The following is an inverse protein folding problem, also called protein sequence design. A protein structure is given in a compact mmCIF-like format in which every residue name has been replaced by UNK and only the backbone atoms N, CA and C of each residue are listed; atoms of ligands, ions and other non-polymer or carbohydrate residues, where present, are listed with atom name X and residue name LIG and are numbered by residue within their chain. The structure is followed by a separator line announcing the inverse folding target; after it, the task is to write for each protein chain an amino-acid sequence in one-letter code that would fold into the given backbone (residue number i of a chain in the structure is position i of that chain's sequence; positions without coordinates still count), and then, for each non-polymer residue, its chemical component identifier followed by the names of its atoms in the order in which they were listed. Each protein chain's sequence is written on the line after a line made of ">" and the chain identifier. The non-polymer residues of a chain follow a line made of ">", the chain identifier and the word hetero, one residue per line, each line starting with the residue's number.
data_IF_953044526918
#
_entry.id   IF_953044526918
#
_cell.length_a   1.000
_cell.length_b   1.000
_cell.length_c   1.000
_cell.angle_alpha   90.00
_cell.angle_beta   90.00
_cell.angle_gamma   90.00
#
_symmetry.space_group_name_H-M   'P 1'
#
loop_
_entity.id
_entity.type
_entity.pdbx_description
1 polymer ?
#
# COMPACT_ATOMS: atom_id res chain seq x y z
N UNK A 1 58.69 2.33 -46.67
CA UNK A 1 57.88 3.52 -47.10
C UNK A 1 56.14 2.97 -47.29
N UNK A 2 55.61 2.30 -48.02
CA UNK A 2 54.99 1.89 -48.38
C UNK A 2 53.98 1.16 -47.08
N UNK A 3 54.67 0.10 -46.38
CA UNK A 3 54.49 -0.56 -45.26
C UNK A 3 54.17 -0.20 -44.12
N UNK A 4 54.64 1.28 -43.59
CA UNK A 4 54.21 2.25 -42.71
C UNK A 4 53.33 2.47 -42.85
N UNK A 5 52.84 3.26 -43.95
CA UNK A 5 51.83 3.86 -44.53
C UNK A 5 50.27 2.93 -44.64
N UNK A 6 50.26 1.75 -44.87
CA UNK A 6 49.32 1.39 -44.96
C UNK A 6 48.94 0.30 -43.25
N UNK A 7 49.88 0.21 -42.08
CA UNK A 7 50.17 0.10 -41.10
C UNK A 7 49.29 1.14 -40.46
N UNK A 8 49.60 2.39 -40.42
CA UNK A 8 49.05 3.62 -39.94
C UNK A 8 47.34 3.63 -40.87
N UNK A 9 46.95 3.57 -42.08
CA UNK A 9 45.42 3.54 -42.51
C UNK A 9 45.25 2.93 -41.84
N UNK A 10 45.53 1.02 -41.39
CA UNK A 10 44.79 0.30 -40.66
C UNK A 10 44.30 0.55 -39.33
N UNK A 11 45.37 1.01 -38.74
CA UNK A 11 45.15 1.55 -37.45
C UNK A 11 44.09 2.56 -37.18
N UNK A 12 44.26 3.45 -38.25
CA UNK A 12 43.23 4.93 -38.13
C UNK A 12 42.01 4.13 -38.28
N UNK A 13 41.37 2.97 -39.46
CA UNK A 13 40.74 2.11 -39.87
C UNK A 13 39.97 1.66 -38.67
N UNK A 14 41.01 0.98 -37.69
CA UNK A 14 40.58 0.36 -36.74
C UNK A 14 39.88 0.69 -35.55
N UNK A 15 40.69 2.15 -35.20
CA UNK A 15 40.18 3.63 -34.67
C UNK A 15 38.60 4.13 -34.41
N UNK A 16 38.63 4.07 -35.97
CA UNK A 16 37.20 4.48 -36.32
C UNK A 16 36.14 3.38 -36.29
N UNK A 17 36.17 2.39 -36.31
CA UNK A 17 35.45 1.50 -36.56
C UNK A 17 35.28 1.45 -35.06
N UNK A 18 36.19 0.92 -34.13
CA UNK A 18 35.92 0.80 -32.55
C UNK A 18 35.34 2.06 -31.96
N UNK A 19 35.52 3.16 -32.28
CA UNK A 19 34.58 4.45 -32.42
C UNK A 19 32.50 4.34 -32.62
N UNK A 20 32.85 4.03 -33.83
CA UNK A 20 31.42 3.84 -34.65
C UNK A 20 30.50 2.66 -33.58
N UNK A 21 31.43 1.77 -33.43
CA UNK A 21 30.83 0.60 -32.83
C UNK A 21 30.97 1.05 -30.81
N UNK A 22 31.26 1.63 -30.40
CA UNK A 22 30.87 2.52 -29.07
C UNK A 22 29.75 2.93 -28.77
N UNK A 23 29.59 3.88 -30.08
CA UNK A 23 28.46 5.03 -30.52
C UNK A 23 26.93 3.64 -30.09
N UNK A 24 27.08 2.71 -30.89
CA UNK A 24 25.80 1.72 -31.45
C UNK A 24 25.05 0.87 -29.94
N UNK A 25 25.76 0.91 -29.06
CA UNK A 25 24.86 0.42 -27.96
C UNK A 25 23.91 1.50 -27.02
N UNK A 26 24.83 2.68 -27.20
CA UNK A 26 24.22 3.74 -25.99
C UNK A 26 22.55 3.96 -27.06
N UNK A 27 22.18 4.39 -28.48
CA UNK A 27 21.51 4.47 -28.69
C UNK A 27 20.02 3.19 -28.53
N UNK A 28 20.55 2.15 -28.42
CA UNK A 28 19.60 0.74 -28.27
C UNK A 28 19.48 0.43 -26.84
N UNK A 29 20.37 1.09 -26.35
CA UNK A 29 20.00 0.68 -24.42
C UNK A 29 18.85 1.87 -24.16
N UNK A 30 19.01 3.33 -25.12
CA UNK A 30 18.04 4.26 -24.32
C UNK A 30 16.47 4.05 -25.33
N UNK A 31 16.74 3.40 -26.41
CA UNK A 31 15.11 2.92 -26.93
C UNK A 31 14.45 1.66 -25.86
N UNK A 32 15.56 0.82 -25.92
CA UNK A 32 15.16 -0.59 -24.51
C UNK A 32 14.59 0.25 -23.45
N UNK A 33 14.87 1.12 -22.98
CA UNK A 33 14.70 1.90 -21.72
C UNK A 33 13.29 2.65 -21.92
N UNK A 34 13.12 3.31 -23.23
CA UNK A 34 12.30 4.21 -23.32
C UNK A 34 10.44 3.10 -23.62
N UNK A 35 11.14 1.63 -24.33
CA UNK A 35 10.21 0.95 -24.35
C UNK A 35 9.53 0.02 -23.44
N UNK A 36 10.35 -0.11 -22.21
CA UNK A 36 10.33 -0.47 -20.81
C UNK A 36 9.70 0.27 -20.18
N UNK A 37 9.84 1.57 -20.23
CA UNK A 37 9.14 2.59 -19.25
C UNK A 37 8.02 2.51 -19.63
N UNK A 38 7.80 2.84 -21.11
CA UNK A 38 6.53 2.77 -22.04
C UNK A 38 5.50 1.65 -21.38
N UNK A 39 5.73 0.55 -21.52
CA UNK A 39 5.34 -0.61 -20.99
C UNK A 39 4.98 -0.70 -19.47
N UNK A 40 5.91 -0.33 -19.19
CA UNK A 40 5.32 -0.11 -17.25
C UNK A 40 4.13 1.10 -17.42
N UNK A 41 4.34 2.21 -17.81
CA UNK A 41 3.45 2.90 -18.10
C UNK A 41 2.05 2.51 -18.49
N UNK A 42 1.71 1.76 -19.30
CA UNK A 42 0.42 0.98 -19.75
C UNK A 42 0.21 0.06 -19.12
N UNK A 43 0.60 -0.05 -18.06
CA UNK A 43 0.19 -1.40 -16.67
C UNK A 43 -0.29 -0.47 -15.85
N UNK A 44 -0.01 0.83 -15.23
CA UNK A 44 0.02 1.82 -14.86
C UNK A 44 -1.38 1.87 -14.40
N UNK A 45 -2.38 2.07 -13.06
CA UNK A 45 -3.82 2.66 -12.76
C UNK A 45 -3.78 3.46 -11.85
N UNK A 46 -4.60 4.58 -12.05
CA UNK A 46 -5.02 4.95 -10.77
C UNK A 46 -5.44 4.54 -9.02
N UNK A 47 -4.69 5.17 -8.36
CA UNK A 47 -5.35 4.13 -7.17
C UNK A 47 -7.02 4.41 -6.99
N UNK A 48 -7.41 5.12 -7.50
CA UNK A 48 -8.68 5.48 -7.14
C UNK A 48 -9.54 4.04 -8.33
N UNK A 49 -8.79 3.26 -9.05
CA UNK A 49 -9.60 2.83 -9.55
C UNK A 49 -9.67 0.92 -8.44
N UNK A 50 -9.62 1.24 -7.30
CA UNK A 50 -9.70 0.05 -6.41
C UNK A 50 -10.43 0.86 -5.25
N UNK A 51 -10.80 2.24 -5.26
CA UNK A 51 -11.87 2.98 -4.72
C UNK A 51 -13.28 3.00 -4.59
N UNK A 52 -13.01 2.25 -5.92
CA UNK A 52 -14.88 2.10 -6.32
C UNK A 52 -15.63 1.08 -5.58
N UNK A 53 -16.58 1.82 -5.02
CA UNK A 53 -17.77 0.89 -4.03
C UNK A 53 -17.13 1.52 -2.99
N UNK A 54 -15.65 1.20 -2.29
CA UNK A 54 -15.28 1.53 -0.90
C UNK A 54 -16.08 2.73 -0.16
N UNK A 55 -16.22 3.84 -0.22
CA UNK A 55 -16.81 4.51 0.11
C UNK A 55 -18.60 4.53 0.20
N UNK A 56 -19.29 4.14 -0.60
CA UNK A 56 -20.37 3.49 -0.18
C UNK A 56 -20.23 2.44 0.61
N UNK A 57 -20.00 1.43 0.63
CA UNK A 57 -19.84 0.16 1.18
C UNK A 57 -19.60 0.59 3.17
N UNK A 58 -18.53 1.73 2.89
CA UNK A 58 -17.88 2.53 4.49
C UNK A 58 -19.77 3.17 5.24
N UNK A 59 -19.93 3.67 4.45
CA UNK A 59 -21.57 3.87 4.81
C UNK A 59 -22.25 3.09 5.00
N UNK A 60 -22.96 1.86 4.21
CA UNK A 60 -23.80 1.51 4.29
C UNK A 60 -23.73 0.68 5.45
N UNK A 61 -22.46 0.25 5.63
CA UNK A 61 -21.72 -0.41 7.16
C UNK A 61 -21.97 0.51 7.69
N UNK A 62 -21.81 1.40 8.29
CA UNK A 62 -21.73 2.71 9.14
C UNK A 62 -23.25 2.87 9.79
N UNK A 63 -23.98 2.83 8.89
CA UNK A 63 -25.74 3.05 8.93
C UNK A 63 -26.31 1.43 9.44
N UNK A 64 -25.86 0.34 9.18
CA UNK A 64 -25.87 -0.89 9.95
C UNK A 64 -26.08 -0.94 10.76
N UNK A 65 -24.98 -0.26 11.32
CA UNK A 65 -24.30 -0.41 12.78
C UNK A 65 -24.76 0.90 13.47
N UNK A 66 -25.30 1.79 13.24
CA UNK A 66 -26.12 2.82 13.80
C UNK A 66 -24.85 3.86 14.23
N UNK A 67 -23.72 3.94 13.04
CA UNK A 67 -23.30 4.74 13.28
C UNK A 67 -22.53 5.66 12.57
N UNK A 68 -22.28 7.25 12.23
CA UNK A 68 -22.36 8.04 11.48
C UNK A 68 -20.82 7.99 11.26
N UNK A 69 -20.20 8.22 9.68
CA UNK A 69 -18.71 7.79 9.34
C UNK A 69 -18.77 7.93 8.07
N UNK A 70 -17.06 8.79 7.53
CA UNK A 70 -17.14 9.80 6.71
C UNK A 70 -15.51 8.94 6.46
N UNK A 71 -15.32 8.76 5.43
CA UNK A 71 -14.17 8.18 4.70
C UNK A 71 -13.43 9.26 4.04
N UNK A 72 -11.98 9.69 4.02
CA UNK A 72 -11.63 10.69 3.44
C UNK A 72 -10.58 10.46 3.09
N UNK A 73 -10.41 10.65 1.43
CA UNK A 73 -9.17 9.76 0.65
C UNK A 73 -8.32 11.05 -0.03
N UNK A 74 -7.12 10.71 0.30
CA UNK A 74 -5.59 11.31 -0.63
C UNK A 74 -4.75 10.55 -1.51
N UNK A 75 -4.76 11.05 -2.24
CA UNK A 75 -3.61 10.28 -3.26
C UNK A 75 -4.53 8.97 -4.40
N UNK A 76 -5.86 9.64 -4.66
CA UNK A 76 -6.20 9.11 -5.56
C UNK A 76 -6.04 9.03 -7.06
N UNK A 77 -4.71 10.03 -7.63
CA UNK A 77 -4.38 10.17 -8.31
C UNK A 77 -3.00 8.99 -8.71
N UNK A 78 -2.29 8.58 -7.58
CA UNK A 78 -1.24 7.94 -7.35
C UNK A 78 -1.37 6.69 -8.39
N UNK A 79 -0.24 6.36 -9.18
CA UNK A 79 -0.33 5.96 -10.14
C UNK A 79 0.16 4.23 -9.51
N UNK A 80 -0.06 2.94 -9.76
CA UNK A 80 -0.15 1.68 -9.11
C UNK A 80 -0.31 1.39 -9.91
N UNK A 81 0.81 -0.27 -10.03
CA UNK A 81 0.62 -1.81 -11.29
C UNK A 81 -0.91 -2.21 -11.08
N UNK A 82 -1.04 -2.34 -11.98
CA UNK A 82 -2.48 -2.95 -11.91
C UNK A 82 -2.63 -4.50 -11.33
N UNK A 83 -1.77 -4.94 -11.02
CA UNK A 83 -1.14 -6.42 -10.87
C UNK A 83 -1.49 -5.81 -8.95
N UNK A 84 -0.32 -5.12 -8.60
CA UNK A 84 -0.60 -4.83 -7.45
C UNK A 84 -2.25 -4.17 -7.08
N UNK A 85 -2.69 -2.92 -7.32
CA UNK A 85 -4.16 -2.87 -7.48
C UNK A 85 -4.96 -3.96 -7.12
N UNK A 86 -5.16 -5.01 -8.13
CA UNK A 86 -6.08 -6.52 -8.21
C UNK A 86 -5.66 -7.01 -6.79
N UNK A 87 -4.64 -7.08 -6.35
CA UNK A 87 -4.27 -7.48 -4.74
C UNK A 87 -4.65 -6.69 -3.19
N UNK A 88 -5.15 -5.26 -3.66
CA UNK A 88 -5.38 -4.44 -2.83
C UNK A 88 -6.61 -4.42 -2.04
N UNK A 89 -7.64 -4.55 -2.97
CA UNK A 89 -8.72 -4.22 -2.80
C UNK A 89 -9.18 -5.34 -1.90
N UNK A 90 -9.11 -6.65 -1.56
CA UNK A 90 -9.72 -7.36 -0.60
C UNK A 90 -9.35 -6.92 0.97
N UNK A 91 -7.52 -6.58 0.82
CA UNK A 91 -6.87 -6.60 2.07
C UNK A 91 -7.47 -4.91 2.71
N UNK A 92 -8.16 -4.02 1.77
CA UNK A 92 -8.22 -2.76 1.54
C UNK A 92 -9.68 -2.76 2.40
N UNK A 93 -10.68 -3.40 2.29
CA UNK A 93 -11.92 -3.07 2.17
C UNK A 93 -12.29 -4.41 3.30
N UNK A 94 -11.35 -5.29 4.08
CA UNK A 94 -11.24 -5.57 5.13
C UNK A 94 -10.12 -4.46 6.06
N UNK A 95 -9.66 -4.12 6.00
CA UNK A 95 -9.32 -2.65 6.70
C UNK A 95 -10.55 -1.94 7.00
N UNK A 96 -11.01 -1.35 6.00
CA UNK A 96 -12.19 -0.10 6.06
C UNK A 96 -13.01 -0.74 6.70
N UNK A 97 -13.38 -2.26 6.80
CA UNK A 97 -14.18 -2.68 7.12
C UNK A 97 -14.15 -2.66 9.09
N UNK A 98 -12.88 -3.17 9.27
CA UNK A 98 -12.51 -2.90 10.65
C UNK A 98 -12.43 -2.34 11.11
N UNK A 99 -11.95 -0.71 10.44
CA UNK A 99 -12.28 0.20 11.02
C UNK A 99 -13.73 1.11 11.58
N UNK A 100 -14.72 0.80 10.85
CA UNK A 100 -15.90 0.92 10.57
C UNK A 100 -16.54 0.53 11.90
N UNK A 101 -16.22 -1.19 12.16
CA UNK A 101 -16.79 -1.75 12.90
C UNK A 101 -16.08 -1.99 14.05
N UNK A 102 -14.73 -2.09 14.54
CA UNK A 102 -14.37 -2.20 15.63
C UNK A 102 -13.72 -0.67 16.57
N UNK A 103 -12.91 0.23 15.17
CA UNK A 103 -12.92 1.42 15.19
C UNK A 103 -13.38 2.25 15.89
N UNK A 104 -14.50 2.74 14.77
CA UNK A 104 -15.25 3.82 15.05
C UNK A 104 -16.72 3.77 16.13
N UNK A 105 -16.93 4.72 17.22
CA UNK A 105 -17.73 4.76 18.24
C UNK A 105 -19.27 5.08 17.81
N UNK A 106 -20.51 4.76 18.29
CA UNK A 106 -21.74 4.82 17.94
C UNK A 106 -21.53 7.08 18.56
N UNK A 107 -22.56 7.78 17.63
CA UNK A 107 -22.73 8.38 17.96
C UNK A 107 -22.56 9.34 19.32
N UNK A 108 -23.33 8.29 20.40
CA UNK A 108 -23.63 9.01 21.31
C UNK A 108 -22.57 8.50 22.40
N UNK A 109 -21.23 7.55 22.33
CA UNK A 109 -20.65 7.12 22.85
C UNK A 109 -19.52 8.30 22.42
N UNK A 110 -19.28 8.92 21.01
CA UNK A 110 -18.47 10.08 20.36
C UNK A 110 -18.51 11.17 21.25
N UNK A 111 -19.85 11.77 21.28
CA UNK A 111 -20.95 13.05 22.07
C UNK A 111 -20.42 12.47 23.55
N UNK A 112 -20.45 11.45 24.08
CA UNK A 112 -20.25 11.64 25.67
C UNK A 112 -18.65 11.30 25.84
N UNK A 113 -17.47 11.36 24.98
CA UNK A 113 -15.85 11.26 24.57
C UNK A 113 -15.60 13.17 24.36
N UNK A 114 -16.59 13.73 24.00
CA UNK A 114 -16.27 15.27 23.58
C UNK A 114 -15.87 15.11 21.88
N UNK A 115 -16.35 14.11 21.16
CA UNK A 115 -15.42 14.35 19.41
C UNK A 115 -16.89 14.61 18.83
N UNK A 116 -16.94 14.62 17.68
CA UNK A 116 -18.28 15.03 16.87
C UNK A 116 -18.69 13.46 16.62
N UNK A 117 -20.18 13.78 16.59
CA UNK A 117 -21.06 12.23 16.14
C UNK A 117 -20.38 11.80 15.15
N UNK A 118 -19.68 12.18 13.97
CA UNK A 118 -19.34 11.57 12.87
C UNK A 118 -18.00 11.29 12.91
N UNK A 119 -17.88 10.30 13.05
CA UNK A 119 -16.49 9.62 12.68
C UNK A 119 -15.46 9.87 11.80
N UNK A 120 -14.33 9.40 11.97
CA UNK A 120 -13.27 10.03 10.46
C UNK A 120 -12.70 8.72 10.00
N UNK A 121 -12.71 8.44 8.70
CA UNK A 121 -11.34 7.33 8.33
C UNK A 121 -10.74 8.08 7.50
N UNK A 122 -9.48 8.28 7.25
CA UNK A 122 -8.96 8.79 6.67
C UNK A 122 -7.59 7.51 5.58
N UNK A 123 -8.11 7.81 4.38
CA UNK A 123 -7.06 6.78 3.75
C UNK A 123 -6.22 7.65 2.47
N UNK A 124 -4.52 7.34 2.54
CA UNK A 124 -3.89 8.08 2.00
C UNK A 124 -2.69 7.21 1.01
N UNK A 125 -2.80 7.15 0.11
CA UNK A 125 -1.52 6.58 -1.14
C UNK A 125 -0.19 7.78 -1.69
N UNK A 126 0.40 7.28 -1.22
CA UNK A 126 1.56 8.15 -1.67
C UNK A 126 2.70 6.95 -2.35
N UNK A 127 3.44 7.68 -3.03
CA UNK A 127 4.80 6.84 -3.30
C UNK A 127 6.06 7.42 -2.45
N UNK A 128 6.42 6.26 -1.60
CA UNK A 128 8.06 7.04 -0.90
C UNK A 128 9.18 6.38 -1.32
N UNK A 129 10.16 6.19 -1.26
CA UNK A 129 11.53 5.57 -1.41
C UNK A 129 11.10 4.62 -3.39
N UNK A 130 10.30 4.58 -3.91
CA UNK A 130 9.96 3.69 -4.95
C UNK A 130 8.53 2.52 -3.97
N UNK A 131 8.81 2.48 -3.08
CA UNK A 131 7.51 1.86 -2.56
C UNK A 131 6.12 2.51 -2.59
N UNK A 132 4.94 1.57 -2.88
CA UNK A 132 3.63 2.19 -2.88
C UNK A 132 3.50 2.37 -1.40
N UNK A 133 2.85 3.23 -0.77
CA UNK A 133 2.61 3.40 0.92
C UNK A 133 1.13 3.69 1.10
N UNK A 134 0.75 3.08 1.38
CA UNK A 134 -1.22 2.93 1.89
C UNK A 134 -1.13 3.32 3.89
N UNK A 135 -1.57 4.45 4.05
CA UNK A 135 -1.75 5.27 5.28
C UNK A 135 -3.64 5.14 5.48
N UNK A 136 -4.05 4.15 6.36
CA UNK A 136 -5.40 4.11 6.95
C UNK A 136 -4.93 4.65 8.38
N UNK A 137 -6.29 5.46 8.56
CA UNK A 137 -6.22 5.93 10.08
C UNK A 137 -7.34 6.43 10.30
N UNK A 138 -8.07 6.38 11.55
CA UNK A 138 -9.53 6.04 12.02
C UNK A 138 -9.35 7.56 13.18
N UNK A 139 -9.99 7.85 13.45
CA UNK A 139 -10.45 9.06 14.90
C UNK A 139 -11.29 8.09 15.98
N UNK A 140 -11.16 6.84 15.96
CA UNK A 140 -12.13 6.31 17.11
C UNK A 140 -11.51 5.98 18.30
N UNK A 141 -11.85 4.85 18.80
CA UNK A 141 -10.93 4.67 20.18
C UNK A 141 -9.80 3.93 20.26
N UNK A 142 -9.26 3.42 18.92
CA UNK A 142 -8.01 2.38 19.23
C UNK A 142 -8.67 1.43 19.40
N UNK A 143 -7.83 0.21 19.59
CA UNK A 143 -7.33 -1.20 19.90
C UNK A 143 -7.72 -1.10 21.25
N UNK A 144 -8.34 -1.93 21.71
CA UNK A 144 -8.85 -2.68 23.07
C UNK A 144 -7.72 -3.45 23.72
N UNK A 145 -6.68 -3.12 23.82
CA UNK A 145 -5.40 -3.97 23.84
C UNK A 145 -5.98 -5.39 24.88
N UNK A 146 -6.71 -4.96 25.90
CA UNK A 146 -6.81 -6.29 26.94
C UNK A 146 -8.25 -7.39 26.67
N UNK A 147 -8.75 -6.80 25.22
CA UNK A 147 -9.47 -7.77 24.92
C UNK A 147 -8.76 -8.61 23.49
N UNK A 148 -8.08 -7.99 22.92
CA UNK A 148 -6.95 -8.99 22.08
C UNK A 148 -6.10 -9.61 23.22
N UNK A 149 -5.55 -8.98 24.11
CA UNK A 149 -5.33 -10.19 24.70
C UNK A 149 -5.87 -11.47 25.31
N UNK A 150 -7.28 -11.14 25.70
CA UNK A 150 -7.59 -12.41 25.81
C UNK A 150 -8.31 -12.93 25.06
N UNK A 151 -9.03 -12.47 23.73
CA UNK A 151 -8.77 -13.08 22.26
C UNK A 151 -7.59 -14.44 21.98
N UNK A 152 -6.48 -13.46 22.21
CA UNK A 152 -5.56 -14.59 21.94
C UNK A 152 -5.10 -15.85 22.86
N UNK A 153 -5.73 -15.68 24.02
CA UNK A 153 -5.78 -16.76 24.90
C UNK A 153 -6.77 -17.72 24.97
N UNK A 154 -8.09 -17.42 25.03
CA UNK A 154 -9.69 -17.87 24.46
C UNK A 154 -9.13 -18.75 23.07
N UNK A 155 -8.43 -18.26 22.22
CA UNK A 155 -8.06 -19.21 21.00
C UNK A 155 -7.21 -20.01 20.91
N UNK A 156 -6.38 -19.94 21.97
CA UNK A 156 -4.83 -20.74 21.96
C UNK A 156 -3.94 -20.31 21.25
N UNK A 157 -3.52 -19.33 20.77
CA UNK A 157 -2.88 -18.65 19.97
C UNK A 157 -1.37 -18.38 20.66
N UNK A 158 -1.33 -18.01 22.04
CA UNK A 158 -0.40 -17.54 22.70
C UNK A 158 -0.47 -18.48 23.98
N UNK A 159 -0.07 -19.03 25.63
CA UNK A 159 -0.23 -19.00 26.21
C UNK A 159 -0.75 -18.25 27.41
N UNK A 160 -1.40 -18.04 28.23
CA UNK A 160 -1.85 -16.86 29.44
C UNK A 160 -0.70 -16.13 29.50
N UNK A 161 0.81 -16.74 30.17
CA UNK A 161 1.76 -16.12 30.72
C UNK A 161 2.88 -15.46 30.00
N UNK A 162 2.50 -16.06 28.46
CA UNK A 162 3.26 -15.14 27.37
C UNK A 162 2.61 -13.72 26.97
N UNK A 163 0.95 -14.07 26.75
CA UNK A 163 0.39 -13.41 26.42
C UNK A 163 0.31 -11.95 27.63
N UNK A 164 0.42 -11.89 28.55
CA UNK A 164 0.55 -11.07 29.61
C UNK A 164 1.80 -10.41 29.40
N UNK A 165 3.05 -11.03 29.02
CA UNK A 165 4.11 -10.00 28.78
C UNK A 165 4.07 -9.83 26.67
N UNK A 166 3.43 -9.67 26.20
CA UNK A 166 3.38 -9.00 24.84
C UNK A 166 3.41 -7.42 25.00
N UNK A 167 4.04 -6.84 24.43
CA UNK A 167 3.67 -5.75 24.32
C UNK A 167 2.57 -5.09 23.56
N UNK A 168 2.20 -4.10 23.27
CA UNK A 168 1.65 -3.13 22.44
C UNK A 168 1.56 -3.58 20.98
N UNK A 169 3.16 -3.39 20.57
CA UNK A 169 3.07 -3.80 19.48
C UNK A 169 3.06 -4.99 18.61
N UNK A 170 3.63 -5.82 19.72
CA UNK A 170 3.27 -7.36 19.56
C UNK A 170 1.77 -7.95 19.48
N UNK A 171 1.12 -7.76 20.67
CA UNK A 171 -0.28 -8.13 20.75
C UNK A 171 -0.90 -7.19 19.29
N UNK A 172 -0.85 -5.87 18.72
CA UNK A 172 -1.27 -5.39 17.54
C UNK A 172 -1.03 -6.10 15.97
N UNK A 173 0.20 -6.68 16.24
CA UNK A 173 0.40 -7.86 15.12
C UNK A 173 -0.67 -9.24 14.80
N UNK A 174 -1.19 -9.52 16.25
CA UNK A 174 -2.30 -10.44 16.05
C UNK A 174 -3.59 -9.83 15.48
N UNK A 175 -3.49 -8.75 15.22
CA UNK A 175 -4.64 -8.36 14.36
C UNK A 175 -4.62 -8.62 13.15
N UNK A 176 -3.70 -8.67 12.45
CA UNK A 176 -3.14 -9.28 11.17
C UNK A 176 -3.36 -10.35 10.77
N UNK A 177 -3.52 -11.45 11.71
CA UNK A 177 -3.22 -13.14 11.79
C UNK A 177 -4.55 -13.23 10.50
N UNK A 178 -4.73 -14.31 9.51
CA UNK A 178 -5.50 -14.72 9.13
C UNK A 178 -7.08 -15.21 9.60
N UNK A 179 -7.99 -14.92 9.91
CA UNK A 179 -9.56 -15.39 10.81
C UNK A 179 -9.75 -15.02 12.47
N UNK A 180 -8.06 -13.70 12.29
CA UNK A 180 -7.97 -13.26 13.73
C UNK A 180 -9.36 -12.21 13.92
N UNK A 181 -10.54 -12.12 15.08
CA UNK A 181 -11.42 -11.06 14.87
C UNK A 181 -11.83 -10.88 16.12
N UNK A 182 -12.08 -10.01 17.02
CA UNK A 182 -12.44 -9.25 18.28
C UNK A 182 -13.92 -9.45 18.45
N UNK A 183 -14.42 -10.22 17.42
CA UNK A 183 -15.97 -10.48 17.68
C UNK A 183 -15.86 -11.48 18.46
N UNK A 184 -17.31 -11.90 19.48
CA UNK A 184 -17.48 -13.00 19.82
C UNK A 184 -18.77 -14.00 19.15
#
# INVERSE_FOLDING_TARGET
>A
AVARRLLAESEKLLLQKNAELQQFPWPASQRAQVLYDTALACRMRPFADVLSGQERMVRDLGRSLGKQVRLEIEGEKTQVDRDVLEKLEAPLTHLLRNAVDHGIESPEQRLMAGKPAEGLIRLRASHQAGLLVLELSDDGNGVDLEKVRRSIIERQLSPAETAAQLSEEELLTFLFLPGFSLRD
#
